data_IF_637387500450
#
_entry.id   IF_637387500450
#
_cell.length_a   1.000
_cell.length_b   1.000
_cell.length_c   1.000
_cell.angle_alpha   90.00
_cell.angle_beta   90.00
_cell.angle_gamma   90.00
#
_symmetry.space_group_name_H-M   'P 1'
#
loop_
_entity.id
_entity.type
_entity.pdbx_description
1 polymer ?
#
# COMPACT_ATOMS: atom_id res chain seq x y z
N UNK A 1 22.29 70.50 23.53
CA UNK A 1 21.08 70.60 22.84
C UNK A 1 20.51 69.16 22.31
N UNK A 2 19.37 68.58 23.13
CA UNK A 2 18.64 68.89 23.28
C UNK A 2 17.62 68.51 22.35
N UNK A 3 16.48 67.05 22.88
CA UNK A 3 15.64 66.22 22.25
C UNK A 3 15.80 65.41 20.86
N UNK A 4 15.27 63.91 20.88
CA UNK A 4 14.76 63.55 21.80
C UNK A 4 13.63 62.22 20.57
N UNK A 5 12.83 61.86 20.83
CA UNK A 5 12.15 60.67 19.80
C UNK A 5 12.24 59.15 19.43
N UNK A 6 12.59 58.72 20.04
CA UNK A 6 12.20 57.12 20.85
C UNK A 6 11.02 56.43 19.65
N UNK A 7 12.08 55.47 19.52
CA UNK A 7 11.33 54.20 19.48
C UNK A 7 9.48 53.58 19.54
N UNK A 8 9.73 52.23 18.62
CA UNK A 8 9.45 51.15 18.91
C UNK A 8 8.58 50.48 17.44
N UNK A 9 8.81 49.53 17.20
CA UNK A 9 8.87 48.20 17.85
C UNK A 9 9.25 47.09 17.09
N UNK A 10 10.04 46.40 17.44
CA UNK A 10 10.54 44.82 17.40
C UNK A 10 9.11 43.98 17.52
N UNK A 11 9.24 42.22 16.94
CA UNK A 11 8.19 41.26 17.02
C UNK A 11 7.38 40.97 15.94
N UNK A 12 7.29 39.82 15.48
CA UNK A 12 6.97 38.68 15.63
C UNK A 12 8.24 37.91 15.12
N UNK A 13 8.92 37.28 14.57
CA UNK A 13 8.67 36.05 14.77
C UNK A 13 7.74 34.49 14.63
N UNK A 14 8.41 33.77 13.58
CA UNK A 14 8.22 32.17 13.21
C UNK A 14 6.96 31.84 14.26
N UNK A 15 5.80 31.14 13.57
CA UNK A 15 6.04 29.45 13.65
C UNK A 15 5.48 28.72 12.89
N UNK A 16 6.18 27.78 12.07
CA UNK A 16 5.04 27.02 11.95
C UNK A 16 4.56 25.95 12.67
N UNK A 17 3.44 25.74 12.56
CA UNK A 17 2.87 24.49 13.66
C UNK A 17 2.12 23.55 12.83
N UNK A 18 2.39 22.76 12.61
CA UNK A 18 1.94 21.12 12.22
C UNK A 18 1.16 20.95 13.74
N UNK A 19 0.14 20.79 13.56
CA UNK A 19 -1.38 19.33 14.37
C UNK A 19 -2.50 19.37 13.97
N UNK A 20 -2.93 17.49 12.97
CA UNK A 20 -3.86 17.45 14.10
C UNK A 20 -5.33 17.31 12.97
N UNK A 21 -5.25 16.31 12.51
CA UNK A 21 -6.26 15.80 11.63
C UNK A 21 -7.75 16.05 12.29
N UNK A 22 -8.93 15.42 11.61
CA UNK A 22 -10.45 15.65 11.90
C UNK A 22 -10.51 14.22 10.46
N UNK A 23 -11.23 13.01 11.00
CA UNK A 23 -11.37 11.84 10.25
C UNK A 23 -13.32 12.55 9.52
N UNK A 24 -13.15 12.64 8.28
CA UNK A 24 -14.46 11.99 7.81
C UNK A 24 -14.61 11.19 6.75
N UNK A 25 -15.15 9.85 6.96
CA UNK A 25 -15.56 8.92 6.02
C UNK A 25 -16.65 9.32 5.29
N UNK A 26 -16.58 9.71 3.76
CA UNK A 26 -17.61 9.34 3.34
C UNK A 26 -18.13 8.41 2.27
N UNK A 27 -18.48 7.65 2.59
CA UNK A 27 -18.77 6.23 1.60
C UNK A 27 -19.89 6.59 0.29
N UNK A 28 -19.08 6.54 -0.36
CA UNK A 28 -19.75 6.83 -1.74
C UNK A 28 -19.61 5.37 -2.43
N UNK A 29 -20.95 4.45 -2.21
CA UNK A 29 -21.30 3.70 -3.01
C UNK A 29 -21.66 3.88 -4.49
N UNK A 30 -21.17 3.28 -5.89
CA UNK A 30 -21.83 3.56 -7.12
C UNK A 30 -21.34 2.09 -7.89
N UNK A 31 -22.73 1.84 -7.95
CA UNK A 31 -22.99 0.22 -9.03
C UNK A 31 -22.43 0.87 -10.44
N UNK A 32 -21.74 0.40 -10.83
CA UNK A 32 -21.48 0.21 -12.37
C UNK A 32 -21.48 -1.39 -12.60
N UNK A 33 -22.64 -2.04 -13.28
CA UNK A 33 -22.70 -3.12 -13.58
C UNK A 33 -22.32 -3.89 -15.15
N UNK A 34 -21.55 -4.28 -15.34
CA UNK A 34 -21.36 -4.99 -16.54
C UNK A 34 -21.21 -6.42 -16.79
N UNK A 35 -22.23 -7.13 -17.11
CA UNK A 35 -22.46 -8.36 -17.36
C UNK A 35 -21.29 -8.87 -18.59
N UNK A 36 -21.07 -9.85 -18.21
CA UNK A 36 -21.00 -11.24 -19.23
C UNK A 36 -21.18 -12.26 -18.81
N UNK A 37 -21.43 -13.37 -19.61
CA UNK A 37 -22.46 -14.79 -19.35
C UNK A 37 -21.64 -15.64 -20.14
N UNK A 38 -21.15 -17.05 -19.61
CA UNK A 38 -21.15 -17.80 -20.38
C UNK A 38 -20.49 -18.89 -19.64
N UNK A 39 -21.16 -19.76 -18.30
CA UNK A 39 -21.66 -20.92 -18.85
C UNK A 39 -20.03 -22.16 -18.94
N UNK A 40 -20.40 -23.05 -17.31
CA UNK A 40 -19.78 -24.02 -17.45
C UNK A 40 -19.08 -24.53 -15.99
N UNK A 41 -20.29 -25.36 -15.27
CA UNK A 41 -20.07 -26.62 -14.74
C UNK A 41 -19.29 -26.68 -13.44
N UNK A 42 -19.77 -27.43 -12.11
CA UNK A 42 -19.43 -28.17 -11.60
C UNK A 42 -19.25 -28.04 -10.07
N UNK A 43 -20.86 -28.64 -9.58
CA UNK A 43 -21.13 -28.48 -8.00
C UNK A 43 -19.86 -29.13 -7.18
N UNK A 44 -18.94 -28.81 -6.55
CA UNK A 44 -18.21 -29.42 -5.88
C UNK A 44 -18.01 -28.96 -4.25
N UNK A 45 -18.83 -29.71 -3.24
CA UNK A 45 -19.05 -29.66 -2.16
C UNK A 45 -18.44 -28.67 -1.66
N UNK A 46 -19.11 -27.89 -0.86
CA UNK A 46 -18.52 -27.49 0.46
C UNK A 46 -18.12 -28.28 1.51
N UNK A 47 -16.76 -29.08 1.57
CA UNK A 47 -16.21 -28.92 2.66
C UNK A 47 -16.00 -27.74 3.67
N UNK A 48 -16.65 -26.96 4.53
CA UNK A 48 -16.39 -26.26 5.47
C UNK A 48 -16.01 -26.52 6.70
N UNK A 49 -14.87 -26.98 6.48
CA UNK A 49 -13.48 -27.21 7.80
C UNK A 49 -13.09 -25.72 7.76
N UNK A 50 -14.00 -25.71 9.51
CA UNK A 50 -13.27 -24.24 10.28
C UNK A 50 -11.72 -24.76 10.16
N UNK A 51 -11.21 -23.57 9.61
CA UNK A 51 -10.03 -23.94 10.11
C UNK A 51 -9.37 -23.57 10.97
N UNK A 52 -9.15 -24.27 11.53
CA UNK A 52 -8.02 -24.53 13.10
C UNK A 52 -6.93 -23.32 12.54
N UNK A 53 -6.10 -22.75 13.54
CA UNK A 53 -5.05 -21.99 13.08
C UNK A 53 -4.09 -22.80 12.63
N UNK A 54 -3.77 -22.65 11.03
CA UNK A 54 -2.91 -23.36 10.92
C UNK A 54 -1.22 -23.48 11.38
N UNK A 55 -1.03 -24.30 12.32
CA UNK A 55 -0.29 -24.02 13.17
C UNK A 55 1.33 -23.58 12.82
N UNK A 56 2.02 -22.79 13.44
CA UNK A 56 3.24 -22.63 13.39
C UNK A 56 4.09 -23.44 12.23
N UNK A 57 4.11 -22.84 10.93
CA UNK A 57 5.08 -22.93 9.95
C UNK A 57 6.43 -23.31 10.21
N UNK A 58 6.93 -22.89 11.20
CA UNK A 58 8.32 -23.06 11.34
C UNK A 58 8.64 -24.47 11.88
N UNK A 59 7.85 -24.71 13.06
CA UNK A 59 7.09 -25.98 13.81
C UNK A 59 6.80 -27.10 12.92
N UNK A 60 6.37 -27.36 11.49
CA UNK A 60 6.00 -28.07 10.47
C UNK A 60 7.54 -28.41 9.49
N UNK A 61 8.14 -27.30 9.73
CA UNK A 61 9.11 -27.02 8.63
C UNK A 61 10.57 -28.39 9.52
N UNK A 62 10.36 -27.58 10.81
CA UNK A 62 11.36 -28.69 11.49
C UNK A 62 10.78 -29.95 11.45
N UNK A 63 9.92 -30.17 12.13
CA UNK A 63 9.20 -31.37 12.03
C UNK A 63 9.90 -32.21 10.40
N UNK A 64 9.44 -31.72 9.50
CA UNK A 64 9.70 -32.76 8.29
C UNK A 64 10.96 -32.79 8.32
N UNK A 65 12.08 -31.76 8.31
CA UNK A 65 13.34 -31.94 8.11
C UNK A 65 14.54 -32.60 9.15
N UNK A 66 13.53 -32.89 10.82
CA UNK A 66 13.85 -33.62 11.71
C UNK A 66 13.85 -35.17 11.02
N UNK A 67 11.92 -35.56 10.17
CA UNK A 67 11.81 -36.75 9.87
C UNK A 67 12.78 -37.14 8.92
N UNK A 68 13.08 -36.02 7.66
CA UNK A 68 13.78 -36.41 6.67
C UNK A 68 15.26 -36.81 7.02
N UNK A 69 16.04 -36.31 8.10
CA UNK A 69 17.13 -36.61 8.25
C UNK A 69 16.72 -37.81 8.97
N UNK A 70 16.57 -38.70 9.76
CA UNK A 70 16.40 -39.69 10.10
C UNK A 70 15.44 -40.56 9.16
N UNK A 71 15.01 -40.34 8.36
CA UNK A 71 15.07 -41.52 7.22
C UNK A 71 16.45 -41.54 6.33
N UNK A 72 16.92 -40.24 6.13
CA UNK A 72 18.18 -40.58 5.86
C UNK A 72 19.48 -41.50 6.17
N UNK A 73 19.66 -40.93 7.51
CA UNK A 73 20.32 -41.86 8.48
C UNK A 73 20.05 -43.27 8.62
N UNK A 74 18.82 -43.73 8.49
CA UNK A 74 18.09 -44.78 8.59
C UNK A 74 19.13 -45.49 7.25
N UNK A 75 19.06 -44.95 5.78
CA UNK A 75 19.71 -45.73 4.60
C UNK A 75 21.23 -46.07 5.07
N UNK A 76 21.87 -44.83 5.73
CA UNK A 76 23.49 -45.16 6.13
C UNK A 76 23.89 -46.23 6.60
N UNK A 77 22.87 -47.45 7.63
CA UNK A 77 22.95 -47.93 8.13
C UNK A 77 24.36 -48.86 8.48
N UNK A 78 24.75 -49.62 9.60
CA UNK A 78 26.16 -50.33 9.51
C UNK A 78 26.16 -51.92 8.77
N UNK A 79 25.15 -52.06 8.74
CA UNK A 79 24.62 -53.28 8.33
C UNK A 79 24.76 -52.87 6.13
N UNK A 80 24.90 -51.78 5.95
CA UNK A 80 24.82 -52.02 4.45
C UNK A 80 26.05 -51.47 4.07
N UNK A 81 26.75 -50.74 5.25
CA UNK A 81 28.37 -50.22 4.79
C UNK A 81 29.16 -51.77 5.23
N UNK A 82 28.75 -52.83 5.99
CA UNK A 82 29.44 -53.65 6.26
C UNK A 82 29.45 -54.63 5.33
N UNK A 83 28.42 -54.77 4.63
CA UNK A 83 27.93 -55.84 3.08
C UNK A 83 28.97 -55.17 2.06
N UNK A 84 28.99 -53.61 1.74
CA UNK A 84 29.88 -53.16 1.04
C UNK A 84 31.21 -53.39 0.80
N UNK A 85 31.87 -53.33 2.04
CA UNK A 85 32.95 -53.31 2.41
C UNK A 85 33.60 -54.52 2.94
N UNK A 86 32.79 -55.27 3.23
CA UNK A 86 33.32 -56.70 3.75
C UNK A 86 34.51 -57.20 3.89
N UNK A 87 35.43 -57.02 3.30
CA UNK A 87 37.20 -57.43 3.13
C UNK A 87 37.54 -56.32 4.07
N UNK A 88 37.10 -55.42 4.27
CA UNK A 88 37.64 -54.28 5.48
C UNK A 88 37.35 -54.86 7.40
N UNK A 89 35.92 -54.68 6.78
CA UNK A 89 35.20 -55.06 8.20
C UNK A 89 34.85 -56.72 8.94
N UNK A 90 35.77 -57.59 7.66
CA UNK A 90 35.83 -59.01 8.25
C UNK A 90 37.26 -58.92 9.37
N UNK A 91 38.44 -57.97 8.61
CA UNK A 91 39.93 -57.87 9.19
C UNK A 91 39.99 -57.40 10.86
N UNK A 92 38.72 -56.22 10.81
CA UNK A 92 39.03 -55.53 11.97
C UNK A 92 37.52 -54.75 12.47
N UNK A 93 36.82 -56.04 13.22
CA UNK A 93 35.24 -55.35 13.50
C UNK A 93 34.98 -54.61 14.13
N UNK A 94 35.65 -54.12 15.10
CA UNK A 94 35.61 -53.08 16.48
C UNK A 94 35.72 -52.00 15.83
N UNK A 95 37.24 -51.66 15.61
CA UNK A 95 37.66 -50.49 14.74
C UNK A 95 36.47 -50.07 13.62
N UNK A 96 36.39 -50.70 13.00
CA UNK A 96 35.50 -50.21 11.12
C UNK A 96 33.97 -49.81 12.27
N UNK A 97 33.86 -50.23 12.74
CA UNK A 97 32.23 -50.22 13.73
C UNK A 97 32.46 -49.18 14.66
N UNK A 98 33.57 -48.87 14.99
CA UNK A 98 33.56 -47.51 15.89
C UNK A 98 34.24 -46.13 14.82
N UNK A 99 34.90 -46.44 13.85
CA UNK A 99 34.74 -45.48 12.93
C UNK A 99 33.45 -45.28 11.99
N UNK A 100 32.59 -45.92 11.79
CA UNK A 100 31.17 -45.70 11.50
C UNK A 100 30.48 -45.06 11.70
N UNK A 101 30.49 -45.43 13.75
CA UNK A 101 29.37 -44.82 14.23
C UNK A 101 30.41 -43.05 14.44
N UNK A 102 31.49 -43.05 14.39
CA UNK A 102 32.13 -41.70 14.15
C UNK A 102 31.61 -41.05 13.06
N UNK A 103 31.28 -41.54 11.75
CA UNK A 103 30.89 -40.71 10.40
C UNK A 103 29.54 -40.59 10.77
N UNK A 104 28.93 -40.95 10.96
CA UNK A 104 27.36 -40.96 11.39
C UNK A 104 26.95 -39.82 12.16
N UNK A 105 27.77 -39.84 13.36
CA UNK A 105 27.44 -38.99 14.16
C UNK A 105 28.25 -37.49 13.75
N UNK A 106 29.08 -37.74 13.21
CA UNK A 106 29.77 -36.62 12.51
C UNK A 106 28.93 -35.94 11.31
N UNK A 107 28.33 -36.75 10.68
CA UNK A 107 27.23 -36.42 9.25
C UNK A 107 26.42 -35.51 9.88
N UNK A 108 25.53 -36.37 10.69
CA UNK A 108 24.63 -35.89 11.53
C UNK A 108 23.94 -34.46 11.76
N UNK A 109 25.81 -34.26 12.73
CA UNK A 109 25.74 -32.99 13.45
C UNK A 109 26.26 -31.81 12.17
N UNK A 110 26.69 -32.44 11.66
CA UNK A 110 27.20 -31.10 10.39
C UNK A 110 25.86 -30.67 9.71
N UNK A 111 24.97 -31.66 9.39
CA UNK A 111 23.93 -31.23 8.37
C UNK A 111 22.75 -30.63 9.29
N UNK A 112 23.09 -31.29 10.68
CA UNK A 112 22.27 -29.96 11.53
C UNK A 112 22.34 -28.84 11.95
N UNK A 113 23.76 -28.61 11.97
CA UNK A 113 24.73 -27.35 12.03
C UNK A 113 24.48 -26.40 10.78
N UNK A 114 24.46 -27.14 9.83
CA UNK A 114 24.21 -26.44 8.41
C UNK A 114 22.65 -26.24 8.34
N UNK A 115 21.88 -26.84 8.41
CA UNK A 115 20.21 -26.47 8.47
C UNK A 115 20.28 -25.39 9.50
N UNK A 116 20.52 -25.49 10.91
CA UNK A 116 20.40 -24.29 11.63
C UNK A 116 20.66 -23.16 11.00
N UNK A 117 22.44 -22.83 10.52
CA UNK A 117 22.67 -21.58 9.98
C UNK A 117 21.87 -21.22 9.04
N UNK A 118 21.38 -22.04 7.72
CA UNK A 118 20.58 -21.60 6.58
C UNK A 118 18.93 -21.15 7.59
N UNK A 119 18.61 -21.77 8.76
CA UNK A 119 17.40 -20.78 9.37
C UNK A 119 18.44 -19.76 9.91
N UNK A 120 19.05 -19.41 10.47
CA UNK A 120 19.49 -18.68 10.59
C UNK A 120 20.21 -17.22 10.04
N UNK A 121 21.24 -17.53 8.97
CA UNK A 121 21.13 -17.02 7.56
C UNK A 121 19.96 -16.44 6.99
N UNK A 122 19.12 -17.50 6.84
CA UNK A 122 17.73 -17.17 6.03
C UNK A 122 16.58 -16.00 6.74
N UNK A 123 16.95 -15.62 7.87
CA UNK A 123 15.75 -15.37 8.92
C UNK A 123 14.75 -16.24 8.60
N UNK A 124 14.51 -17.23 8.85
CA UNK A 124 13.41 -18.51 8.48
C UNK A 124 12.21 -17.94 9.27
N UNK A 125 12.74 -17.85 10.34
CA UNK A 125 11.51 -17.59 11.59
C UNK A 125 10.96 -16.59 11.23
N UNK A 126 11.66 -15.19 11.29
CA UNK A 126 11.01 -14.11 11.22
C UNK A 126 10.24 -14.38 9.66
N UNK A 127 10.79 -14.91 8.58
CA UNK A 127 9.51 -15.00 7.58
C UNK A 127 8.13 -15.60 7.49
N UNK A 128 8.37 -16.99 8.29
CA UNK A 128 7.41 -17.72 8.16
C UNK A 128 6.22 -17.28 9.19
N UNK A 129 6.56 -16.69 10.40
CA UNK A 129 5.83 -15.78 11.64
C UNK A 129 4.98 -15.08 10.69
N UNK A 130 5.86 -13.84 10.03
CA UNK A 130 5.08 -13.03 9.08
C UNK A 130 4.26 -13.59 8.24
N UNK A 131 4.36 -14.45 7.71
CA UNK A 131 3.60 -15.13 6.60
C UNK A 131 2.19 -15.57 7.35
N UNK A 132 2.67 -16.65 8.55
CA UNK A 132 1.50 -17.01 9.35
C UNK A 132 0.05 -15.67 9.58
N UNK A 133 1.21 -14.58 9.78
CA UNK A 133 -0.07 -13.49 10.40
C UNK A 133 -0.24 -13.12 9.22
N UNK A 134 0.19 -12.75 7.71
CA UNK A 134 -0.70 -12.43 6.41
C UNK A 134 -1.28 -13.63 6.40
N UNK A 135 -1.89 -14.85 6.70
CA UNK A 135 -2.80 -15.44 6.35
C UNK A 135 -3.69 -15.39 7.06
N UNK A 136 -3.19 -15.23 8.52
CA UNK A 136 -4.94 -14.85 9.32
C UNK A 136 -5.20 -13.25 9.07
N UNK A 137 -4.54 -12.75 8.63
CA UNK A 137 -5.34 -10.88 8.14
C UNK A 137 -6.12 -11.14 7.13
N UNK A 138 -5.86 -12.24 6.11
CA UNK A 138 -6.28 -12.40 4.82
C UNK A 138 -7.91 -13.62 5.16
N UNK A 139 -8.86 -12.25 4.89
CA UNK A 139 -10.12 -13.42 4.54
C UNK A 139 -10.95 -13.61 3.49
N UNK A 140 -10.64 -13.12 2.60
CA UNK A 140 -10.82 -13.69 1.44
C UNK A 140 -10.63 -14.70 0.95
N UNK A 141 -11.75 -15.75 0.44
CA UNK A 141 -11.56 -16.75 -0.26
C UNK A 141 -11.55 -17.24 -1.40
N UNK A 142 -11.33 -15.49 -2.10
CA UNK A 142 -11.09 -15.28 -3.53
C UNK A 142 -9.63 -15.56 -3.78
N UNK A 143 -9.51 -15.85 -5.33
CA UNK A 143 -8.64 -16.06 -5.68
C UNK A 143 -7.12 -14.87 -5.75
N UNK A 144 -6.23 -14.50 -4.68
CA UNK A 144 -5.38 -13.17 -4.22
C UNK A 144 -4.45 -12.81 -5.88
N UNK A 145 -4.44 -11.62 -5.94
CA UNK A 145 -4.23 -10.67 -7.11
C UNK A 145 -2.59 -11.60 -7.39
N UNK A 146 -1.89 -11.97 -8.80
CA UNK A 146 -0.59 -12.06 -8.97
C UNK A 146 0.04 -11.28 -10.20
N UNK A 147 1.26 -10.74 -10.00
CA UNK A 147 1.61 -9.96 -10.89
C UNK A 147 1.54 -10.64 -12.31
N UNK A 148 0.96 -9.85 -13.23
CA UNK A 148 0.83 -10.48 -14.58
C UNK A 148 2.16 -10.38 -15.63
N UNK A 149 2.85 -10.28 -14.95
CA UNK A 149 4.49 -10.42 -15.87
C UNK A 149 4.57 -8.93 -16.69
N UNK A 150 3.54 -8.03 -17.20
CA UNK A 150 3.51 -7.02 -17.88
C UNK A 150 3.86 -5.57 -16.72
N UNK A 151 5.04 -4.90 -16.79
CA UNK A 151 5.11 -3.64 -15.64
C UNK A 151 4.54 -2.70 -15.34
N UNK A 152 3.82 -2.39 -16.96
CA UNK A 152 3.38 -1.68 -16.53
C UNK A 152 1.49 -1.51 -16.09
N UNK A 153 0.92 -2.90 -16.20
CA UNK A 153 0.10 -3.09 -15.81
C UNK A 153 -0.09 -3.43 -14.21
N UNK A 154 0.64 -3.63 -13.59
CA UNK A 154 0.97 -3.99 -12.33
C UNK A 154 1.71 -2.67 -11.55
N UNK A 155 2.07 -2.04 -12.12
CA UNK A 155 2.47 -0.65 -11.74
C UNK A 155 1.05 0.37 -11.43
N UNK A 156 -0.06 0.02 -12.54
CA UNK A 156 -1.10 0.71 -12.43
C UNK A 156 -2.31 0.46 -11.22
N UNK A 157 -1.68 -0.86 -10.46
CA UNK A 157 -2.73 -1.03 -9.11
C UNK A 157 -2.25 0.02 -8.05
N UNK A 158 -0.88 0.03 -8.21
CA UNK A 158 -0.23 0.65 -7.05
C UNK A 158 -0.44 2.52 -7.35
N UNK A 159 -0.14 2.74 -8.45
CA UNK A 159 -0.14 4.01 -8.73
C UNK A 159 -1.64 5.25 -8.91
N UNK A 160 -2.74 3.93 -8.80
CA UNK A 160 -4.00 4.56 -9.38
C UNK A 160 -4.21 5.07 -8.33
N UNK A 161 -3.90 4.43 -6.48
CA UNK A 161 -4.72 5.06 -5.57
C UNK A 161 -4.11 6.66 -5.26
N UNK A 162 -2.45 6.88 -5.81
CA UNK A 162 -1.98 8.16 -6.01
C UNK A 162 -2.92 9.09 -7.06
N UNK A 163 -3.18 8.81 -7.95
CA UNK A 163 -3.87 9.37 -9.46
C UNK A 163 -5.34 9.89 -8.62
N UNK A 164 -5.83 9.14 -8.13
CA UNK A 164 -7.07 9.25 -7.57
C UNK A 164 -7.52 10.17 -6.63
N UNK A 165 -6.53 10.46 -5.43
CA UNK A 165 -6.24 11.37 -4.70
C UNK A 165 -6.35 12.71 -5.61
N UNK A 166 -5.12 12.77 -6.11
CA UNK A 166 -4.38 14.08 -7.16
C UNK A 166 -6.15 14.37 -8.02
N UNK A 167 -6.60 13.71 -8.16
CA UNK A 167 -7.91 14.22 -9.00
C UNK A 167 -8.78 14.60 -8.44
N UNK A 168 -9.47 14.04 -7.29
CA UNK A 168 -10.23 14.64 -6.38
C UNK A 168 -9.87 15.99 -5.84
N UNK A 169 -8.24 15.94 -5.57
CA UNK A 169 -8.15 17.60 -5.35
C UNK A 169 -8.41 18.56 -6.17
N UNK A 170 -7.80 18.35 -7.47
CA UNK A 170 -8.14 19.21 -8.79
C UNK A 170 -9.10 19.77 -8.62
N UNK A 171 -10.07 18.39 -8.98
CA UNK A 171 -11.62 18.67 -9.19
C UNK A 171 -11.80 19.66 -8.03
N UNK A 172 -11.57 19.79 -7.00
CA UNK A 172 -12.11 20.27 -5.45
C UNK A 172 -11.44 22.32 -6.01
N UNK A 173 -10.51 22.06 -6.36
CA UNK A 173 -9.99 23.52 -6.20
C UNK A 173 -10.74 24.09 -7.77
N UNK A 174 -10.98 23.26 -8.56
CA UNK A 174 -11.44 24.21 -10.09
C UNK A 174 -12.93 24.32 -9.28
N UNK A 175 -13.54 23.40 -8.88
CA UNK A 175 -15.15 23.66 -8.74
C UNK A 175 -14.64 25.42 -7.90
N UNK A 176 -14.08 25.64 -6.93
CA UNK A 176 -13.82 26.99 -5.64
C UNK A 176 -13.38 27.99 -7.05
N UNK A 177 -12.68 27.86 -7.73
CA UNK A 177 -12.43 28.62 -9.09
C UNK A 177 -13.76 29.21 -9.61
N UNK A 178 -14.43 27.92 -10.14
CA UNK A 178 -15.13 28.51 -11.06
C UNK A 178 -16.49 29.35 -10.26
N UNK A 179 -16.64 28.74 -8.81
CA UNK A 179 -18.01 29.27 -7.83
C UNK A 179 -17.24 31.19 -7.93
N UNK A 180 -16.08 31.30 -7.64
CA UNK A 180 -15.92 32.51 -7.52
C UNK A 180 -15.71 33.46 -8.51
N UNK A 181 -15.07 32.67 -9.96
CA UNK A 181 -15.06 33.57 -11.01
C UNK A 181 -16.97 33.99 -11.15
N UNK A 182 -17.95 33.17 -11.53
CA UNK A 182 -19.04 32.85 -11.26
C UNK A 182 -19.65 34.52 -10.92
N UNK A 183 -19.17 34.25 -9.63
CA UNK A 183 -20.00 35.68 -8.45
C UNK A 183 -19.47 36.61 -9.16
N UNK A 184 -17.96 36.83 -9.29
CA UNK A 184 -16.94 37.98 -9.76
C UNK A 184 -17.81 38.24 -11.22
N UNK A 185 -17.96 37.67 -12.19
CA UNK A 185 -18.43 38.16 -13.47
C UNK A 185 -19.89 38.51 -12.94
N UNK A 186 -21.08 37.74 -12.25
CA UNK A 186 -22.21 39.03 -11.85
C UNK A 186 -22.08 39.89 -11.65
N UNK A 187 -20.81 40.24 -10.64
CA UNK A 187 -20.80 41.39 -9.67
C UNK A 187 -20.05 42.84 -11.14
N UNK A 188 -19.36 42.06 -12.16
CA UNK A 188 -18.72 42.87 -13.07
C UNK A 188 -20.37 43.44 -13.99
N UNK A 189 -20.83 42.53 -14.30
CA UNK A 189 -22.61 42.59 -15.18
C UNK A 189 -23.15 43.97 -14.56
N UNK A 190 -23.31 43.19 -13.24
CA UNK A 190 -24.10 43.90 -12.46
C UNK A 190 -23.40 45.89 -12.39
N UNK A 191 -22.37 45.86 -12.36
CA UNK A 191 -21.66 47.00 -12.32
C UNK A 191 -21.85 47.87 -13.44
N UNK A 192 -21.64 47.09 -14.70
CA UNK A 192 -21.75 47.48 -16.01
C UNK A 192 -23.10 48.37 -16.24
N UNK A 193 -24.29 47.49 -15.88
CA UNK A 193 -25.63 48.06 -16.18
C UNK A 193 -25.87 48.94 -15.24
N UNK A 194 -24.72 49.32 -14.12
CA UNK A 194 -25.27 50.53 -13.10
C UNK A 194 -24.90 51.60 -14.10
N UNK A 195 -23.46 51.95 -14.61
CA UNK A 195 -22.65 52.56 -14.87
C UNK A 195 -23.63 53.12 -16.41
N UNK A 196 -23.92 51.94 -17.29
CA UNK A 196 -24.69 52.32 -18.31
C UNK A 196 -25.95 52.99 -18.11
N UNK A 197 -26.76 52.46 -16.86
CA UNK A 197 -27.79 53.48 -16.29
C UNK A 197 -27.56 55.16 -16.26
N UNK A 198 -26.68 55.12 -15.34
CA UNK A 198 -26.07 56.39 -14.99
C UNK A 198 -25.70 57.11 -16.23
N UNK A 199 -24.99 56.63 -17.13
CA UNK A 199 -24.75 57.63 -18.78
C UNK A 199 -26.24 57.32 -19.24
N UNK A 200 -27.01 57.00 -19.40
CA UNK A 200 -28.48 57.21 -19.67
C UNK A 200 -29.24 58.37 -18.90
N UNK A 201 -28.85 58.27 -17.86
CA UNK A 201 -29.32 59.35 -17.13
C UNK A 201 -28.94 60.90 -17.21
N UNK A 202 -27.51 60.79 -17.46
CA UNK A 202 -26.28 61.99 -17.84
C UNK A 202 -26.94 62.51 -19.23
N UNK A 203 -26.90 61.33 -20.14
CA UNK A 203 -27.15 62.08 -21.54
C UNK A 203 -28.90 62.57 -21.37
N UNK A 204 -29.95 61.76 -21.16
CA UNK A 204 -31.03 62.80 -20.98
C UNK A 204 -31.08 63.50 -20.39
N UNK A 205 -30.59 64.14 -19.43
CA UNK A 205 -30.84 65.27 -18.55
C UNK A 205 -29.52 66.59 -18.94
N UNK A 206 -28.68 66.10 -20.17
CA UNK A 206 -27.92 67.12 -21.00
C UNK A 206 -28.50 67.13 -22.22
N UNK A 207 -29.71 66.31 -22.53
CA UNK A 207 -30.15 66.72 -23.53
C UNK A 207 -31.32 67.52 -23.41
N UNK A 208 -31.83 67.61 -22.06
CA UNK A 208 -33.20 68.72 -21.67
C UNK A 208 -32.47 69.70 -20.98
N UNK A 209 -31.43 69.82 -20.59
CA UNK A 209 -30.28 70.90 -20.06
C UNK A 209 -30.27 71.56 -21.71
N UNK A 210 -29.87 71.24 -22.65
CA UNK A 210 -29.48 71.83 -24.09
C UNK A 210 -30.74 72.27 -25.05
N UNK A 211 -31.64 71.13 -24.83
CA UNK A 211 -33.64 71.97 -24.90
C UNK A 211 -33.80 72.75 -24.63
N UNK A 212 -33.56 73.41 -23.26
CA UNK A 212 -34.17 74.26 -22.56
C UNK A 212 -33.17 75.72 -22.88
N UNK A 213 -31.90 75.36 -22.97
CA UNK A 213 -31.20 76.36 -23.49
C UNK A 213 -31.37 76.70 -25.03
N UNK A 214 -32.01 75.98 -25.73
CA UNK A 214 -32.59 76.48 -26.97
C UNK A 214 -33.81 77.46 -27.10
N UNK A 215 -34.67 76.69 -26.12
CA UNK A 215 -35.69 77.81 -26.13
C UNK A 215 -35.70 79.08 -25.22
N UNK A 216 -35.00 78.83 -24.63
CA UNK A 216 -34.57 80.23 -23.98
C UNK A 216 -34.16 81.09 -25.02
N UNK A 217 -32.86 80.90 -25.94
CA UNK A 217 -32.62 81.83 -26.75
C UNK A 217 -33.32 81.94 -27.83
N UNK A 218 -34.64 81.83 -28.61
CA UNK A 218 -35.55 82.14 -28.94
C UNK A 218 -36.74 83.12 -28.76
#
# INVERSE_FOLDING_TARGET
>A
MAETVETQDKQMRSNVDITRGDNVQDQINNATDVSSQSSGREKHSNLSGESEPRGNRLLLFNTVIEKSLLKFMSDARFHRASQIFHPLYKKNPQETEKIHKQFIEHLQRSIQDDITKLIEEGDLQCKLDKLDQLEAASNSQDAAWRPSGVPEQDLCSFVMSYYMKQEAYLKRELRKIREENTALAERVQAGREGIRRTEQHIATTVDEWKNTVVEATR
#
